data_IF_578460331183
#
_entry.id   IF_578460331183
#
_cell.length_a   1.000
_cell.length_b   1.000
_cell.length_c   1.000
_cell.angle_alpha   90.00
_cell.angle_beta   90.00
_cell.angle_gamma   90.00
#
_symmetry.space_group_name_H-M   'P 1'
#
loop_
_entity.id
_entity.type
_entity.pdbx_description
1 polymer ?
#
# COMPACT_ATOMS: atom_id res chain seq x y z
N UNK A 1 5.22 -6.31 24.26
CA UNK A 1 5.93 -5.78 22.49
C UNK A 1 4.55 -5.67 22.08
N UNK A 2 4.61 -4.75 21.45
CA UNK A 2 3.31 -4.89 20.57
C UNK A 2 3.48 -4.98 19.57
N UNK A 3 2.75 -6.09 18.89
CA UNK A 3 2.97 -6.63 17.00
C UNK A 3 1.88 -5.34 16.19
N UNK A 4 3.20 -5.15 15.28
CA UNK A 4 1.97 -4.32 13.96
C UNK A 4 1.21 -5.62 13.46
N UNK A 5 0.22 -5.27 13.08
CA UNK A 5 -0.48 -5.87 11.98
C UNK A 5 -0.35 -5.61 10.33
N UNK A 6 0.10 -6.64 9.92
CA UNK A 6 0.79 -6.55 8.20
C UNK A 6 -0.61 -5.82 7.50
N UNK A 7 -0.70 -5.56 6.83
CA UNK A 7 -1.74 -4.57 6.07
C UNK A 7 -1.41 -4.75 4.59
N UNK A 8 -2.08 -5.37 3.44
CA UNK A 8 -1.70 -5.07 2.11
C UNK A 8 -2.83 -4.59 1.61
N UNK A 9 -2.98 -3.47 0.42
CA UNK A 9 -4.46 -2.64 -0.09
C UNK A 9 -4.25 -2.57 -1.21
N UNK A 10 -5.23 -3.21 -1.84
CA UNK A 10 -5.85 -3.80 -2.65
C UNK A 10 -6.72 -2.80 -3.64
N UNK A 11 -6.24 -2.31 -5.03
CA UNK A 11 -6.59 -1.08 -4.90
C UNK A 11 -6.06 0.39 -4.85
N UNK A 12 -4.99 0.50 -4.49
CA UNK A 12 -4.08 1.49 -3.94
C UNK A 12 -4.16 2.76 -4.05
N UNK A 13 -4.09 2.86 -5.92
CA UNK A 13 -4.18 3.73 -6.45
C UNK A 13 -5.20 4.85 -6.36
N UNK A 14 -6.71 3.85 -6.25
CA UNK A 14 -8.09 4.58 -6.46
C UNK A 14 -8.18 5.55 -5.51
N UNK A 15 -9.54 6.07 -4.92
CA UNK A 15 -9.64 6.99 -3.78
C UNK A 15 -10.08 6.03 -2.67
N UNK A 16 -10.48 5.25 -2.34
CA UNK A 16 -10.46 4.69 -1.15
C UNK A 16 -9.07 3.58 -0.89
N UNK A 17 -8.35 3.43 -1.75
CA UNK A 17 -7.16 2.75 -1.10
C UNK A 17 -6.01 4.18 -1.07
N UNK A 18 -5.78 5.59 -1.11
CA UNK A 18 -5.17 6.21 -1.20
C UNK A 18 -5.52 6.54 0.24
N UNK A 19 -6.77 6.69 0.98
CA UNK A 19 -7.43 6.81 2.41
C UNK A 19 -6.84 5.55 3.37
N UNK A 20 -6.80 4.46 2.87
CA UNK A 20 -6.56 3.08 3.56
C UNK A 20 -5.14 3.45 3.78
N UNK A 21 -4.46 3.73 2.69
CA UNK A 21 -2.78 3.65 2.78
C UNK A 21 -2.53 4.74 3.80
N UNK A 22 -3.17 6.36 3.99
CA UNK A 22 -2.83 7.26 4.76
C UNK A 22 -3.28 6.54 6.02
N UNK A 23 -4.15 5.55 6.32
CA UNK A 23 -5.01 5.32 7.52
C UNK A 23 -3.66 4.33 8.26
N UNK A 24 -3.57 3.53 6.93
CA UNK A 24 -2.00 2.70 7.95
C UNK A 24 -1.19 3.56 8.07
N UNK A 25 -0.30 4.31 7.63
CA UNK A 25 0.71 5.10 7.41
C UNK A 25 0.50 5.91 9.18
N UNK A 26 -0.86 5.87 9.39
CA UNK A 26 -0.94 6.90 10.43
C UNK A 26 -1.08 6.39 12.10
N UNK A 27 -1.65 5.09 12.12
CA UNK A 27 -2.07 4.12 12.55
C UNK A 27 -0.40 3.29 13.28
N UNK A 28 -0.12 3.49 14.75
CA UNK A 28 1.09 2.98 15.31
C UNK A 28 0.98 0.98 15.00
N UNK A 29 -0.30 1.10 15.25
CA UNK A 29 -0.14 -0.54 14.89
C UNK A 29 -0.36 -1.19 13.82
N UNK A 30 -0.28 -0.77 12.96
CA UNK A 30 -0.23 -1.12 11.51
C UNK A 30 0.66 -0.60 11.04
N UNK A 31 1.47 -1.71 9.65
CA UNK A 31 2.49 -1.38 9.01
C UNK A 31 2.35 -1.66 7.45
N UNK A 32 2.26 -0.94 6.98
CA UNK A 32 1.99 -1.35 5.23
C UNK A 32 3.03 -2.37 4.44
N UNK A 33 2.56 -3.16 3.96
CA UNK A 33 3.52 -4.66 3.43
C UNK A 33 3.26 -4.74 1.97
N UNK A 34 2.21 -4.35 1.58
CA UNK A 34 1.75 -4.20 0.20
C UNK A 34 1.14 -3.14 -0.44
N UNK A 35 0.85 -3.24 -1.43
CA UNK A 35 0.17 -2.20 -2.36
C UNK A 35 -0.05 -2.65 -3.81
N UNK A 36 -1.59 -3.10 -3.91
CA UNK A 36 -1.82 -4.00 -5.09
C UNK A 36 -2.74 -2.92 -6.51
N UNK A 37 -2.43 -2.95 -7.78
CA UNK A 37 -3.32 -2.67 -8.87
C UNK A 37 -3.52 -3.91 -9.97
N UNK A 38 -4.36 -3.30 -10.63
CA UNK A 38 -4.52 -4.23 -11.64
C UNK A 38 -3.41 -3.61 -12.91
N UNK A 39 -2.96 -5.09 -14.05
CA UNK A 39 -1.98 -5.06 -14.37
C UNK A 39 -2.15 -3.71 -15.56
N UNK A 40 -2.85 -3.05 -15.58
CA UNK A 40 -2.64 -2.06 -17.01
C UNK A 40 -2.87 -0.27 -16.35
N UNK A 41 -2.45 -0.59 -14.76
CA UNK A 41 -2.56 0.83 -13.87
C UNK A 41 -0.68 1.74 -14.17
N UNK A 42 -1.52 2.67 -14.55
CA UNK A 42 0.12 3.58 -14.42
C UNK A 42 1.16 3.63 -13.00
N UNK A 43 0.27 3.32 -12.42
CA UNK A 43 0.92 3.62 -10.96
C UNK A 43 2.07 2.67 -10.50
N UNK A 44 2.36 1.60 -11.14
CA UNK A 44 2.90 0.07 -11.07
C UNK A 44 4.45 0.63 -11.06
N UNK A 45 4.77 -0.13 -9.54
CA UNK A 45 6.35 0.51 -9.96
C UNK A 45 6.54 1.92 -8.87
N UNK A 46 5.27 2.13 -8.73
CA UNK A 46 5.15 3.67 -7.94
C UNK A 46 5.66 3.53 -6.49
N UNK A 47 5.81 4.26 -5.62
CA UNK A 47 5.59 4.20 -4.04
C UNK A 47 3.68 4.08 -3.78
N UNK A 48 3.66 3.09 -2.32
CA UNK A 48 2.12 3.42 -2.40
C UNK A 48 1.83 5.00 -1.63
N UNK A 49 2.80 5.59 -1.61
CA UNK A 49 2.07 6.65 -0.34
C UNK A 49 2.44 7.97 -1.48
N UNK A 50 2.71 7.86 -2.68
CA UNK A 50 3.04 8.94 -3.62
C UNK A 50 1.98 9.62 -4.06
N UNK A 51 0.80 9.10 -4.21
CA UNK A 51 -0.49 10.66 -4.35
C UNK A 51 -1.10 11.15 -2.94
N UNK A 52 -0.19 10.71 -1.78
CA UNK A 52 -0.36 11.30 -0.89
C UNK A 52 0.97 12.03 -0.17
N UNK A 53 1.93 12.15 -0.91
CA UNK A 53 2.60 13.14 -0.62
C UNK A 53 4.09 11.87 0.74
N UNK A 54 3.47 11.11 1.21
CA UNK A 54 4.47 9.79 1.81
C UNK A 54 5.50 8.67 1.11
N UNK A 55 6.28 8.50 1.80
CA UNK A 55 7.00 7.68 1.21
C UNK A 55 6.63 6.61 1.69
N UNK A 56 6.51 5.07 1.47
CA UNK A 56 6.18 3.95 2.59
C UNK A 56 7.28 3.12 2.49
N UNK A 57 8.35 3.03 1.36
CA UNK A 57 9.26 1.85 1.09
C UNK A 57 8.31 0.72 0.15
N UNK A 58 6.88 0.89 0.20
CA UNK A 58 6.41 -0.25 -0.25
C UNK A 58 5.28 0.29 -2.11
N UNK A 59 6.34 -0.82 -3.38
CA UNK A 59 5.80 -0.34 -4.56
C UNK A 59 4.33 -1.31 -4.77
N UNK A 60 3.69 -0.28 -5.48
CA UNK A 60 2.78 -0.51 -5.85
C UNK A 60 2.79 -1.42 -7.21
N UNK A 61 2.07 -3.05 -6.76
CA UNK A 61 2.90 -4.39 -7.55
C UNK A 61 1.22 -4.88 -7.89
N UNK A 62 1.41 -5.88 -9.48
CA UNK A 62 0.27 -6.10 -10.41
C UNK A 62 0.09 -7.67 -9.26
N UNK A 63 1.47 -8.07 -8.72
CA UNK A 63 2.01 -9.58 -8.46
C UNK A 63 1.30 -9.86 -6.80
N UNK A 64 -0.31 -10.35 -6.73
CA UNK A 64 -0.99 -10.48 -5.76
C UNK A 64 0.17 -11.76 -4.69
N UNK A 65 0.73 -12.59 -5.25
CA UNK A 65 1.50 -13.38 -4.67
C UNK A 65 2.81 -13.28 -4.16
N UNK A 66 3.22 -12.11 -5.11
CA UNK A 66 5.02 -11.63 -4.69
C UNK A 66 4.44 -10.74 -3.36
N UNK A 67 3.14 -9.75 -2.96
CA UNK A 67 2.77 -9.04 -2.31
C UNK A 67 2.13 -9.65 -1.08
N UNK A 68 1.63 -10.88 -0.97
CA UNK A 68 1.23 -11.76 -0.05
C UNK A 68 2.48 -12.55 0.67
N UNK A 69 3.17 -12.68 -0.17
CA UNK A 69 4.10 -13.97 0.27
C UNK A 69 4.69 -13.79 1.78
#
# INVERSE_FOLDING_TARGET
>A
MTQQIRIAVAGANGRMGKVLVEAVQQNPRTVLTGALEHAGSDALGLDAGYAIGQKTGVLISADMDAVLA
#
